data_IF_660603890269
#
_entry.id   IF_660603890269
#
_cell.length_a   1.000
_cell.length_b   1.000
_cell.length_c   1.000
_cell.angle_alpha   90.00
_cell.angle_beta   90.00
_cell.angle_gamma   90.00
#
_symmetry.space_group_name_H-M   'P 1'
#
loop_
_entity.id
_entity.type
_entity.pdbx_description
1 polymer ?
#
# COMPACT_ATOMS: atom_id res chain seq x y z
N UNK A 1 -16.71 14.62 2.02
CA UNK A 1 -15.38 15.15 1.74
C UNK A 1 -15.41 16.50 1.71
N UNK A 2 -15.33 17.18 3.51
CA UNK A 2 -15.16 18.68 3.28
C UNK A 2 -14.34 19.32 2.69
N UNK A 3 -13.33 18.68 2.46
CA UNK A 3 -12.10 19.45 1.97
C UNK A 3 -11.89 19.49 0.42
N UNK A 4 -12.98 18.89 -0.27
CA UNK A 4 -13.00 18.99 -1.32
C UNK A 4 -11.97 17.63 -1.78
N UNK A 5 -11.89 17.08 -3.36
CA UNK A 5 -10.54 16.48 -3.68
C UNK A 5 -9.52 17.39 -4.20
N UNK A 6 -8.78 17.59 -3.90
CA UNK A 6 -7.46 18.46 -4.12
C UNK A 6 -7.41 18.20 -5.54
N UNK A 7 -7.24 19.15 -6.26
CA UNK A 7 -6.79 19.50 -7.76
C UNK A 7 -5.58 18.62 -7.83
N UNK A 8 -4.48 19.09 -7.69
CA UNK A 8 -3.32 18.33 -7.81
C UNK A 8 -3.16 16.83 -6.86
N UNK A 9 -3.15 15.76 -7.55
CA UNK A 9 -2.77 14.24 -6.73
C UNK A 9 -1.12 14.17 -7.26
N UNK A 10 -0.47 13.81 -5.84
CA UNK A 10 1.24 13.90 -5.98
C UNK A 10 1.50 12.12 -6.69
N UNK A 11 1.94 12.08 -7.99
CA UNK A 11 2.78 11.06 -8.17
C UNK A 11 3.49 10.14 -7.24
N UNK A 12 3.53 8.56 -7.42
CA UNK A 12 4.37 7.66 -6.45
C UNK A 12 5.45 8.12 -6.63
N UNK A 13 6.24 8.20 -5.36
CA UNK A 13 7.98 8.08 -5.37
C UNK A 13 8.35 6.84 -5.11
N UNK A 14 8.41 5.82 -5.68
CA UNK A 14 8.53 4.81 -4.76
C UNK A 14 9.54 3.70 -6.07
N UNK A 15 10.91 3.37 -4.91
CA UNK A 15 11.37 2.54 -5.93
C UNK A 15 11.13 0.73 -5.07
N UNK A 16 10.33 0.25 -6.15
CA UNK A 16 10.28 -1.10 -5.76
C UNK A 16 11.45 -2.36 -5.57
N UNK A 17 12.56 -1.84 -6.18
CA UNK A 17 13.31 -2.68 -6.22
C UNK A 17 14.71 -2.76 -5.44
N UNK A 18 14.52 -1.18 -4.81
CA UNK A 18 15.09 -1.14 -3.48
C UNK A 18 14.67 -2.05 -2.28
N UNK A 19 13.39 -2.04 -2.31
CA UNK A 19 12.47 -2.60 -1.34
C UNK A 19 12.60 -4.43 -1.34
N UNK A 20 12.94 -4.95 -2.51
CA UNK A 20 13.18 -6.76 -2.78
C UNK A 20 11.86 -6.73 -3.56
N UNK A 21 10.88 -5.90 -3.81
CA UNK A 21 9.85 -6.19 -4.50
C UNK A 21 9.43 -7.32 -5.39
N UNK A 22 10.64 -7.14 -6.80
CA UNK A 22 10.79 -7.51 -7.88
C UNK A 22 11.59 -9.15 -7.73
N UNK A 23 11.74 -9.44 -6.49
CA UNK A 23 12.73 -10.62 -5.70
C UNK A 23 11.41 -11.33 -4.42
N UNK A 24 10.11 -11.18 -4.32
CA UNK A 24 9.47 -11.78 -3.58
C UNK A 24 8.11 -12.33 -4.31
N UNK A 25 8.05 -13.49 -4.45
CA UNK A 25 6.71 -14.06 -5.26
C UNK A 25 5.68 -13.75 -4.16
N UNK A 26 4.25 -13.80 -5.22
CA UNK A 26 2.98 -13.68 -4.31
C UNK A 26 2.80 -14.58 -3.60
N UNK A 27 2.69 -16.17 -3.86
CA UNK A 27 3.00 -17.01 -3.08
C UNK A 27 4.55 -17.78 -2.64
N UNK A 28 4.32 -18.14 -1.27
CA UNK A 28 5.64 -18.96 -0.89
C UNK A 28 5.25 -20.23 -1.45
N UNK A 29 6.07 -21.07 -0.82
CA UNK A 29 6.57 -22.19 -1.07
C UNK A 29 5.12 -23.49 -0.72
N UNK A 30 4.79 -22.91 -0.30
CA UNK A 30 3.27 -23.92 0.59
C UNK A 30 2.27 -23.28 -0.05
N UNK A 31 2.05 -22.65 -1.37
CA UNK A 31 0.81 -21.98 -1.12
C UNK A 31 0.02 -20.61 -0.58
N UNK A 32 0.80 -20.16 0.24
CA UNK A 32 0.39 -18.97 1.71
C UNK A 32 0.65 -17.99 0.47
N UNK A 33 -0.04 -16.51 0.81
CA UNK A 33 0.16 -15.34 0.42
C UNK A 33 0.92 -14.75 1.32
N UNK A 34 1.99 -14.12 0.22
CA UNK A 34 2.92 -13.18 1.17
C UNK A 34 2.09 -12.04 1.81
N UNK A 35 2.74 -12.25 3.28
CA UNK A 35 2.38 -11.11 4.05
C UNK A 35 2.41 -9.67 3.57
N UNK A 36 2.94 -8.90 2.22
CA UNK A 36 2.83 -8.08 1.65
C UNK A 36 1.55 -7.70 0.91
N UNK A 37 1.06 -8.34 0.43
CA UNK A 37 -0.41 -8.33 -0.01
C UNK A 37 -1.11 -8.00 0.89
N UNK A 38 -1.06 -8.32 2.46
CA UNK A 38 -2.34 -8.20 3.41
C UNK A 38 -3.22 -9.02 3.18
N UNK A 39 -3.65 -10.31 2.38
CA UNK A 39 -4.84 -10.67 2.01
C UNK A 39 -5.47 -11.50 2.91
N UNK A 40 -6.62 -11.07 2.77
CA UNK A 40 -7.05 -12.03 4.62
C UNK A 40 -8.44 -12.76 4.35
N UNK A 41 -9.16 -12.90 3.17
CA UNK A 41 -10.08 -13.90 2.95
C UNK A 41 -10.32 -13.40 0.86
N UNK A 42 -11.16 -14.55 0.56
CA UNK A 42 -11.49 -14.70 -0.97
C UNK A 42 -11.30 -13.32 -1.54
N UNK A 43 -12.36 -12.63 -1.49
CA UNK A 43 -12.75 -10.91 -1.27
C UNK A 43 -11.45 -10.35 -1.71
N UNK A 44 -10.96 -10.39 -1.33
CA UNK A 44 -9.66 -10.01 -1.20
C UNK A 44 -8.67 -10.12 -2.30
N UNK A 45 -8.20 -11.54 -2.18
CA UNK A 45 -8.05 -12.32 -3.35
C UNK A 45 -7.69 -12.36 -4.69
N UNK A 46 -9.28 -11.95 -4.86
CA UNK A 46 -9.67 -11.63 -5.93
C UNK A 46 -9.09 -10.49 -6.66
N UNK A 47 -10.20 -9.67 -5.50
CA UNK A 47 -10.30 -7.97 -6.00
C UNK A 47 -8.41 -7.47 -5.89
N UNK A 48 -6.76 -8.03 -5.01
CA UNK A 48 -6.02 -7.87 -5.29
C UNK A 48 -5.27 -8.11 -6.25
N UNK A 49 -5.42 -9.24 -6.81
CA UNK A 49 -4.59 -10.15 -7.45
C UNK A 49 -5.56 -10.56 -8.53
N UNK A 50 -6.74 -11.50 -8.74
CA UNK A 50 -7.06 -12.43 -9.63
C UNK A 50 -7.45 -11.04 -10.80
N UNK A 51 -8.28 -10.23 -10.44
CA UNK A 51 -8.94 -9.08 -11.14
C UNK A 51 -7.92 -8.31 -11.82
N UNK A 52 -6.80 -7.46 -11.75
CA UNK A 52 -5.74 -7.10 -11.98
C UNK A 52 -4.87 -8.07 -13.20
N UNK A 53 -4.65 -9.01 -12.72
CA UNK A 53 -4.30 -10.48 -13.39
C UNK A 53 -5.08 -10.37 -14.81
N UNK A 54 -6.26 -10.78 -14.78
CA UNK A 54 -7.15 -11.10 -15.82
C UNK A 54 -7.36 -9.79 -16.78
N UNK A 55 -7.33 -8.82 -16.08
CA UNK A 55 -7.28 -7.03 -16.92
C UNK A 55 -5.69 -7.23 -17.66
N UNK A 56 -4.56 -7.64 -17.15
CA UNK A 56 -3.44 -8.13 -17.99
C UNK A 56 -3.33 -9.30 -18.68
N UNK A 57 -4.33 -10.17 -18.62
CA UNK A 57 -4.32 -11.06 -19.46
C UNK A 57 -5.20 -11.12 -20.57
N UNK A 58 -5.83 -10.32 -20.46
CA UNK A 58 -7.03 -9.35 -21.82
C UNK A 58 -7.96 -10.51 -21.61
N UNK A 59 -8.40 -11.35 -20.13
CA UNK A 59 -9.23 -12.20 -19.79
C UNK A 59 -10.59 -11.45 -19.70
N UNK A 60 -11.42 -11.56 -20.35
CA UNK A 60 -13.19 -11.20 -20.26
C UNK A 60 -14.13 -11.43 -20.15
N UNK A 61 -14.31 -12.92 -19.74
CA UNK A 61 -15.10 -13.98 -20.17
C UNK A 61 -14.83 -15.12 -18.98
N UNK A 62 -15.81 -15.75 -18.35
CA UNK A 62 -15.75 -17.19 -17.54
C UNK A 62 -15.05 -18.38 -18.43
N UNK A 63 -15.54 -18.22 -19.91
CA UNK A 63 -15.32 -19.34 -20.70
C UNK A 63 -13.45 -19.19 -20.78
N UNK A 64 -13.10 -18.19 -21.39
CA UNK A 64 -11.70 -17.54 -20.90
C UNK A 64 -10.72 -18.16 -19.92
N UNK A 65 -11.64 -17.78 -18.64
CA UNK A 65 -10.85 -17.94 -17.57
C UNK A 65 -10.58 -19.49 -17.69
N UNK A 66 -11.55 -20.39 -17.86
CA UNK A 66 -11.38 -22.22 -17.56
C UNK A 66 -10.65 -22.60 -18.48
N UNK A 67 -10.82 -21.79 -19.97
CA UNK A 67 -9.90 -22.37 -21.00
C UNK A 67 -8.36 -21.82 -20.41
N UNK A 68 -8.07 -20.92 -19.67
CA UNK A 68 -6.94 -20.41 -19.37
C UNK A 68 -6.00 -21.08 -18.00
N UNK A 69 -6.94 -21.37 -17.71
CA UNK A 69 -7.05 -21.59 -15.73
C UNK A 69 -5.11 -22.02 -15.63
N UNK A 70 -4.64 -22.87 -16.79
CA UNK A 70 -3.20 -23.19 -16.51
C UNK A 70 -2.20 -22.27 -16.62
N UNK A 71 -2.44 -21.15 -17.63
CA UNK A 71 -1.92 -20.24 -18.10
C UNK A 71 -1.99 -18.91 -16.79
N UNK A 72 -3.24 -19.14 -16.15
CA UNK A 72 -3.56 -17.83 -15.12
C UNK A 72 -3.09 -18.90 -13.81
N UNK A 73 -3.13 -19.92 -13.60
CA UNK A 73 -1.92 -20.51 -12.67
C UNK A 73 -0.26 -20.38 -12.60
N UNK A 74 -0.15 -20.21 -13.91
CA UNK A 74 1.25 -20.83 -13.82
C UNK A 74 1.81 -18.92 -13.83
N UNK A 75 0.79 -17.87 -14.38
CA UNK A 75 1.01 -16.78 -14.25
C UNK A 75 1.71 -16.47 -12.37
N UNK A 76 0.11 -16.96 -12.09
CA UNK A 76 -0.02 -17.03 -10.27
C UNK A 76 1.04 -17.23 -9.41
N UNK A 77 1.82 -18.23 -10.08
CA UNK A 77 2.93 -18.88 -8.98
C UNK A 77 4.03 -18.52 -9.47
N UNK A 78 4.38 -17.41 -10.57
CA UNK A 78 5.23 -16.70 -10.91
C UNK A 78 5.25 -15.46 -10.70
N UNK A 79 4.41 -14.84 -10.05
CA UNK A 79 4.41 -13.33 -9.98
C UNK A 79 4.83 -12.72 -8.79
N UNK A 80 5.55 -11.81 -8.80
CA UNK A 80 6.11 -10.93 -8.08
C UNK A 80 5.48 -10.14 -7.63
N UNK A 81 5.51 -9.91 -5.95
CA UNK A 81 4.68 -8.53 -5.11
C UNK A 81 4.88 -7.26 -6.31
N UNK A 82 6.32 -7.02 -6.74
CA UNK A 82 6.18 -5.53 -7.66
C UNK A 82 4.93 -5.75 -9.06
N UNK A 83 4.88 -6.82 -9.81
CA UNK A 83 4.43 -7.09 -10.57
C UNK A 83 3.10 -7.02 -10.25
N UNK A 84 2.51 -7.63 -9.02
CA UNK A 84 1.21 -7.15 -8.60
C UNK A 84 0.55 -6.07 -8.46
N UNK A 85 1.34 -5.40 -8.38
CA UNK A 85 0.89 -4.60 -7.75
C UNK A 85 1.15 -3.17 -8.94
N UNK A 86 1.95 -3.23 -10.20
CA UNK A 86 2.33 -3.28 -11.05
C UNK A 86 0.81 -3.42 -12.12
N UNK A 87 0.36 -4.56 -12.01
CA UNK A 87 -1.25 -5.20 -12.63
C UNK A 87 -1.96 -3.91 -11.61
N UNK A 88 -2.25 -3.23 -10.71
CA UNK A 88 -2.87 -2.52 -9.66
C UNK A 88 -2.81 -1.28 -10.48
N UNK A 89 -1.50 -0.84 -10.94
CA UNK A 89 -1.68 0.18 -11.63
C UNK A 89 -0.57 1.24 -11.20
N UNK A 90 0.20 0.75 -10.26
CA UNK A 90 1.96 0.69 -9.23
C UNK A 90 2.45 1.40 -10.26
N UNK A 91 3.43 2.64 -10.31
CA UNK A 91 4.48 3.02 -11.45
C UNK A 91 5.79 3.21 -10.65
N UNK A 92 6.80 2.52 -10.56
CA UNK A 92 8.28 2.88 -9.95
C UNK A 92 8.90 3.34 -10.55
N UNK A 93 9.63 4.30 -9.43
CA UNK A 93 10.92 4.91 -9.96
C UNK A 93 12.38 3.81 -9.47
N UNK A 94 13.17 4.42 -10.35
CA UNK A 94 14.86 3.99 -9.84
C UNK A 94 16.00 4.65 -9.64
N UNK A 95 15.23 6.25 -8.83
CA UNK A 95 16.14 7.27 -9.00
C UNK A 95 16.43 6.98 -7.43
N UNK A 96 15.76 6.90 -6.56
CA UNK A 96 15.87 7.06 -4.83
C UNK A 96 15.75 5.56 -4.12
N UNK A 97 16.42 5.14 -3.13
CA UNK A 97 16.12 3.64 -2.43
C UNK A 97 14.64 3.96 -1.41
N UNK A 98 14.21 3.81 -1.59
CA UNK A 98 12.76 3.88 -0.74
C UNK A 98 12.68 2.92 0.61
N UNK A 99 12.39 3.45 1.81
CA UNK A 99 12.75 2.79 2.91
C UNK A 99 11.10 2.12 3.52
N UNK A 100 11.64 0.85 3.61
CA UNK A 100 10.54 0.21 4.46
C UNK A 100 9.71 0.62 5.57
N UNK A 101 7.84 0.76 5.24
CA UNK A 101 7.52 1.59 6.73
C UNK A 101 7.59 0.87 8.20
N UNK A 102 8.57 1.12 8.61
CA UNK A 102 8.86 0.75 10.11
C UNK A 102 8.12 2.19 10.85
N UNK A 103 8.37 1.57 12.42
CA UNK A 103 8.09 2.71 13.08
C UNK A 103 8.60 3.96 12.89
N UNK A 104 7.57 4.96 12.96
CA UNK A 104 8.35 6.25 12.93
C UNK A 104 8.00 6.83 11.41
N UNK A 105 8.18 5.91 10.66
CA UNK A 105 8.13 6.68 9.08
C UNK A 105 6.78 7.47 9.06
N UNK A 106 7.02 8.22 7.98
CA UNK A 106 6.24 9.26 7.75
C UNK A 106 5.76 8.64 6.21
N UNK A 107 4.51 8.65 5.92
CA UNK A 107 4.24 8.54 4.30
C UNK A 107 3.03 9.23 4.08
N UNK A 108 2.91 9.32 2.55
CA UNK A 108 1.44 9.94 2.57
C UNK A 108 0.31 8.96 2.14
N UNK A 109 -1.00 9.15 2.49
CA UNK A 109 -2.01 8.51 2.70
C UNK A 109 -2.31 9.02 1.01
N UNK A 110 -2.93 7.48 0.53
CA UNK A 110 -3.50 7.91 -0.60
C UNK A 110 -4.48 6.83 -0.95
N UNK A 111 -5.01 7.42 -1.92
CA UNK A 111 -6.57 6.41 -2.86
C UNK A 111 -6.17 5.14 -3.55
N UNK A 112 -4.87 4.93 -3.84
CA UNK A 112 -4.24 4.22 -5.06
C UNK A 112 -3.22 4.38 -5.66
N UNK A 113 -2.76 4.28 -6.73
CA UNK A 113 -1.56 4.41 -7.34
C UNK A 113 -1.96 5.73 -7.85
N UNK A 114 -0.75 6.76 -8.12
CA UNK A 114 -0.60 7.67 -8.01
C UNK A 114 -1.68 8.81 -7.69
N UNK A 115 -2.51 8.36 -6.47
CA UNK A 115 -3.52 9.11 -6.27
C UNK A 115 -3.34 9.55 -4.30
N UNK A 116 -1.72 10.50 -4.06
CA UNK A 116 -1.69 10.95 -3.09
C UNK A 116 -2.03 12.18 -2.50
N UNK A 117 -2.80 12.28 -1.84
CA UNK A 117 -3.46 13.75 -1.44
C UNK A 117 -2.52 14.79 -0.27
N UNK A 118 -2.92 15.71 0.53
CA UNK A 118 -1.92 16.05 1.30
C UNK A 118 -2.08 15.36 2.96
N UNK A 119 -2.67 14.62 2.52
CA UNK A 119 -3.16 13.51 4.43
C UNK A 119 -1.78 12.47 3.98
N UNK A 120 -1.00 12.38 5.76
CA UNK A 120 -0.29 11.96 5.29
C UNK A 120 -0.76 10.87 6.70
N UNK A 121 0.16 9.72 7.17
CA UNK A 121 0.07 9.10 8.18
C UNK A 121 1.95 8.74 8.84
N UNK A 122 1.64 8.50 10.16
CA UNK A 122 2.84 8.09 10.72
C UNK A 122 2.59 6.37 11.43
N UNK A 123 3.64 5.63 11.04
CA UNK A 123 4.06 4.45 11.28
C UNK A 123 3.97 3.93 12.54
N UNK A 124 2.97 3.89 13.68
CA UNK A 124 3.36 3.32 15.12
C UNK A 124 4.28 1.87 14.99
N UNK A 125 3.80 0.92 13.83
CA UNK A 125 4.37 -0.34 14.17
C UNK A 125 4.70 -0.49 12.77
N UNK A 126 5.35 -2.00 12.44
CA UNK A 126 6.33 -2.47 11.55
C UNK A 126 4.91 -2.70 10.16
N UNK A 127 4.86 -2.17 9.34
CA UNK A 127 3.50 -2.45 8.01
C UNK A 127 4.04 -2.44 6.93
N UNK A 128 4.62 -3.72 6.58
CA UNK A 128 5.14 -3.75 5.59
C UNK A 128 4.07 -3.99 3.90
N UNK A 129 3.15 -4.28 4.27
CA UNK A 129 1.81 -4.19 3.52
C UNK A 129 1.67 -2.96 3.03
N UNK A 130 2.09 -2.03 3.37
CA UNK A 130 2.29 -0.27 2.81
C UNK A 130 3.60 0.02 2.42
N UNK A 131 4.80 -0.57 2.42
CA UNK A 131 5.76 -0.63 1.50
C UNK A 131 5.40 -1.04 0.23
N UNK A 132 5.98 -0.01 -0.78
CA UNK A 132 5.77 -0.43 -2.50
C UNK A 132 4.35 0.46 -2.70
N UNK A 133 3.50 0.98 -1.77
CA UNK A 133 2.41 1.18 -1.97
C UNK A 133 2.37 2.76 -1.08
N UNK A 134 3.14 3.55 -0.29
CA UNK A 134 2.92 4.61 -0.19
C UNK A 134 4.09 5.33 -0.03
N UNK A 135 4.17 6.92 -0.82
CA UNK A 135 5.53 7.15 -0.90
C UNK A 135 5.80 7.74 0.86
N UNK A 136 7.14 7.64 1.00
CA UNK A 136 7.50 7.94 2.35
C UNK A 136 8.32 9.50 1.96
N UNK A 137 7.78 10.03 2.76
CA UNK A 137 8.52 11.42 2.59
C UNK A 137 9.00 12.05 4.21
N UNK A 138 9.31 10.85 4.84
CA UNK A 138 10.23 11.42 6.10
C UNK A 138 10.14 10.19 7.24
N UNK A 139 10.78 10.77 8.39
CA UNK A 139 10.85 9.81 9.89
C UNK A 139 10.20 10.61 10.67
N UNK A 140 9.90 10.80 11.88
CA UNK A 140 9.85 11.10 13.28
C UNK A 140 11.09 10.70 13.82
N UNK A 141 11.81 11.99 14.30
CA UNK A 141 13.33 11.50 15.31
C UNK A 141 13.09 12.33 16.79
N UNK A 142 11.88 13.06 16.60
CA UNK A 142 11.43 13.59 18.12
C UNK A 142 10.09 13.07 18.26
N UNK A 143 9.34 13.06 19.45
CA UNK A 143 7.84 13.36 19.67
C UNK A 143 6.91 12.10 19.19
N UNK A 144 7.86 10.71 19.08
CA UNK A 144 6.84 9.20 18.66
C UNK A 144 5.64 9.10 20.20
N UNK A 145 6.77 9.38 21.31
CA UNK A 145 5.27 9.78 22.70
C UNK A 145 4.17 9.86 22.29
N UNK A 146 4.45 11.34 21.50
CA UNK A 146 3.32 11.77 21.01
C UNK A 146 2.09 11.07 20.16
N UNK A 147 3.01 10.52 19.05
CA UNK A 147 2.08 9.76 17.95
C UNK A 147 1.62 8.34 18.96
N UNK A 148 2.19 8.09 19.24
CA UNK A 148 1.63 6.76 20.45
C UNK A 148 0.73 7.04 21.03
N UNK A 149 0.34 8.27 22.01
CA UNK A 149 -0.72 8.86 22.39
C UNK A 149 -1.78 8.99 21.77
N UNK A 150 -2.05 9.85 20.42
CA UNK A 150 -2.92 9.61 19.71
C UNK A 150 -3.50 8.55 19.48
N UNK A 151 -2.37 7.55 18.79
CA UNK A 151 -3.00 6.33 18.04
C UNK A 151 -3.37 5.61 19.42
N UNK A 152 -3.46 5.92 20.46
CA UNK A 152 -4.39 4.77 21.60
C UNK A 152 -5.31 5.99 22.07
N UNK A 153 -5.61 6.82 21.61
CA UNK A 153 -6.98 7.38 21.56
C UNK A 153 -7.98 6.72 21.15
N UNK A 154 -9.03 6.71 22.53
CA UNK A 154 -10.48 5.63 22.14
C UNK A 154 -11.61 6.81 20.85
N UNK A 155 -11.72 5.61 19.92
CA UNK A 155 -12.84 6.47 19.14
C UNK A 155 -13.89 6.12 19.25
N UNK A 156 -14.85 7.18 19.09
CA UNK A 156 -16.02 6.73 19.06
C UNK A 156 -16.59 6.37 17.53
N UNK A 157 -17.35 5.23 18.17
CA UNK A 157 -17.36 4.89 16.65
C UNK A 157 -18.91 5.11 15.68
N UNK A 158 -19.55 5.78 16.63
CA UNK A 158 -20.49 6.34 16.08
C UNK A 158 -20.56 7.37 15.70
N UNK A 159 -19.31 8.46 16.73
CA UNK A 159 -18.95 9.74 16.56
C UNK A 159 -17.66 9.95 16.27
N UNK A 160 -16.92 9.47 15.54
CA UNK A 160 -15.11 9.48 15.16
C UNK A 160 -14.74 10.92 15.72
N UNK A 161 -15.31 11.74 15.49
CA UNK A 161 -14.67 13.58 15.69
C UNK A 161 -14.73 13.74 17.41
N UNK A 162 -15.88 13.16 17.42
CA UNK A 162 -16.22 13.85 19.44
C UNK A 162 -14.50 13.76 20.30
N UNK A 163 -13.57 13.21 19.63
CA UNK A 163 -12.39 12.91 20.57
C UNK A 163 -11.33 13.67 19.58
N UNK A 164 -11.45 14.53 18.47
CA UNK A 164 -10.69 15.13 17.14
C UNK A 164 -9.33 15.61 18.27
N UNK A 165 -8.14 14.99 18.06
CA UNK A 165 -6.29 15.62 18.13
C UNK A 165 -6.20 16.96 17.53
N UNK A 166 -5.78 17.68 17.78
CA UNK A 166 -5.99 18.99 16.88
C UNK A 166 -3.99 18.99 16.91
N UNK A 167 -3.51 18.98 16.04
CA UNK A 167 -2.26 18.84 16.28
C UNK A 167 -1.79 20.55 15.96
N UNK A 168 -1.20 21.28 17.35
CA UNK A 168 -0.43 22.52 16.97
C UNK A 168 0.85 23.21 16.41
N UNK A 169 1.77 21.68 16.24
CA UNK A 169 2.77 22.31 15.76
C UNK A 169 3.55 20.69 15.11
N UNK A 170 4.23 20.93 13.79
CA UNK A 170 5.28 19.70 13.50
C UNK A 170 5.76 20.59 12.74
N UNK A 171 7.17 20.18 12.98
CA UNK A 171 8.31 20.65 12.17
C UNK A 171 9.86 19.78 11.71
N UNK A 172 9.50 20.11 10.56
CA UNK A 172 10.73 19.80 10.01
C UNK A 172 12.27 19.79 10.58
N UNK A 173 12.92 19.29 10.77
CA UNK A 173 14.15 19.70 10.98
C UNK A 173 15.02 18.92 9.91
N UNK A 174 16.13 20.07 9.44
CA UNK A 174 17.07 19.18 8.22
C UNK A 174 18.46 18.88 8.72
#
# INVERSE_FOLDING_TARGET
NPLGRPSNLLSDEINANSLGLDQQQVLDADGNFNSLLNIKNEKEFHEVLLKPLYTNLDIESETEMLDRQFEIFNTLNSLTIKKAYENQGYRYTNEMPTREITRGIVALANAGPNQNGPEFFIALRYSPWLSGRNTVIGKVIEGMETADAIGNTEIDPINPSRFATLIYSLRRIN
#
